data_IF_513554469180
#
_entry.id   IF_513554469180
#
_cell.length_a   1.000
_cell.length_b   1.000
_cell.length_c   1.000
_cell.angle_alpha   90.00
_cell.angle_beta   90.00
_cell.angle_gamma   90.00
#
_symmetry.space_group_name_H-M   'P 1'
#
loop_
_entity.id
_entity.type
_entity.pdbx_description
1 polymer ?
#
# COMPACT_ATOMS: atom_id res chain seq x y z
N UNK A 1 -7.21 -1.48 -17.67
CA UNK A 1 -6.76 -0.74 -16.59
C UNK A 1 -7.19 -1.67 -15.09
N UNK A 2 -6.43 -1.34 -14.58
CA UNK A 2 -6.07 -2.15 -13.26
C UNK A 2 -6.93 -1.74 -12.34
N UNK A 3 -7.35 -0.20 -11.54
CA UNK A 3 -7.93 0.18 -10.99
C UNK A 3 -8.46 1.82 -11.74
N UNK A 4 -9.79 2.25 -11.51
CA UNK A 4 -10.67 2.94 -11.94
C UNK A 4 -11.67 3.53 -10.95
N UNK A 5 -11.10 4.75 -10.04
CA UNK A 5 -11.91 5.46 -8.99
C UNK A 5 -12.78 6.46 -9.55
N UNK A 6 -14.07 6.86 -9.70
CA UNK A 6 -14.66 7.90 -10.17
C UNK A 6 -15.45 8.23 -9.42
N UNK A 7 -15.52 9.82 -9.55
CA UNK A 7 -16.61 10.65 -8.64
C UNK A 7 -16.98 10.16 -7.08
N UNK A 8 -15.54 9.36 -6.41
CA UNK A 8 -15.35 9.21 -5.18
C UNK A 8 -15.72 10.34 -4.01
N UNK A 9 -16.44 10.09 -3.35
CA UNK A 9 -16.76 10.72 -2.26
C UNK A 9 -16.74 10.59 -0.86
N UNK A 10 -16.37 11.28 0.32
CA UNK A 10 -16.65 11.02 1.39
C UNK A 10 -16.47 11.72 2.82
N UNK A 11 -16.95 11.53 3.26
CA UNK A 11 -17.35 12.75 4.94
C UNK A 11 -17.50 12.08 6.27
N UNK A 12 -16.69 12.66 6.99
CA UNK A 12 -16.70 12.26 8.08
C UNK A 12 -17.35 13.37 9.08
N UNK A 13 -18.22 12.64 10.37
CA UNK A 13 -18.71 13.19 11.36
C UNK A 13 -18.03 13.74 12.17
N UNK A 14 -17.81 14.99 12.34
CA UNK A 14 -16.43 15.91 13.61
C UNK A 14 -17.29 16.18 14.53
N UNK A 15 -16.81 16.68 15.37
CA UNK A 15 -17.26 17.20 16.94
C UNK A 15 -18.05 18.98 16.32
N UNK A 16 -17.25 19.42 15.38
CA UNK A 16 -17.84 20.74 14.81
C UNK A 16 -18.35 20.55 13.37
N UNK A 17 -19.22 19.29 13.34
CA UNK A 17 -19.90 18.32 12.06
C UNK A 17 -19.73 18.28 11.09
N UNK A 18 -20.57 18.26 9.95
CA UNK A 18 -20.10 17.26 8.41
C UNK A 18 -18.46 17.43 7.95
N UNK A 19 -17.63 16.91 7.88
CA UNK A 19 -16.27 16.74 7.26
C UNK A 19 -16.22 16.37 5.89
N UNK A 20 -16.28 16.91 4.86
CA UNK A 20 -15.63 16.16 3.29
C UNK A 20 -14.33 16.24 2.96
N UNK A 21 -14.13 14.81 3.20
CA UNK A 21 -12.71 15.15 2.79
C UNK A 21 -12.12 14.78 1.04
N UNK A 22 -13.14 13.42 0.99
CA UNK A 22 -13.44 13.50 -0.43
C UNK A 22 -14.12 13.89 -1.17
N UNK A 23 -14.25 14.82 -2.31
CA UNK A 23 -15.49 15.80 -3.16
C UNK A 23 -15.29 15.18 -4.83
N UNK A 24 -15.49 14.05 -5.02
CA UNK A 24 -15.27 14.06 -5.99
C UNK A 24 -14.47 13.27 -6.80
N UNK A 25 -13.51 12.55 -6.34
CA UNK A 25 -12.27 11.84 -6.87
C UNK A 25 -12.16 11.53 -8.38
N UNK A 26 -11.49 11.34 -9.16
CA UNK A 26 -11.37 10.48 -10.21
C UNK A 26 -9.71 10.16 -10.12
N UNK A 27 -9.26 8.36 -10.40
CA UNK A 27 -8.27 8.78 -10.35
C UNK A 27 -8.19 7.41 -10.96
N UNK A 28 -6.98 6.78 -12.21
CA UNK A 28 -6.73 5.70 -13.23
C UNK A 28 -5.33 5.15 -12.63
N UNK A 29 -5.09 4.20 -12.59
CA UNK A 29 -4.19 3.18 -12.24
C UNK A 29 -4.13 1.97 -13.48
N UNK A 30 -2.60 1.90 -14.24
CA UNK A 30 -2.39 0.65 -15.19
C UNK A 30 -1.72 -0.31 -14.35
N UNK A 31 -1.88 -1.77 -15.08
CA UNK A 31 -0.96 -2.43 -14.56
C UNK A 31 0.27 -2.13 -14.95
N UNK A 32 1.30 -2.65 -13.57
CA UNK A 32 2.79 -2.32 -13.88
C UNK A 32 3.41 -0.28 -13.72
N UNK A 33 2.24 0.04 -13.67
CA UNK A 33 2.05 1.83 -13.49
C UNK A 33 2.45 1.88 -11.88
N UNK A 34 3.22 3.00 -11.86
CA UNK A 34 3.35 3.68 -10.28
C UNK A 34 3.41 4.69 -10.31
N UNK A 35 2.46 5.21 -9.29
CA UNK A 35 1.79 6.45 -9.70
C UNK A 35 1.75 7.12 -8.05
N UNK A 36 2.48 8.26 -7.74
CA UNK A 36 2.47 9.23 -6.41
C UNK A 36 1.06 10.26 -6.75
N UNK A 37 0.85 10.09 -5.24
CA UNK A 37 -0.40 10.66 -4.71
C UNK A 37 0.21 11.67 -3.78
N UNK A 38 0.30 13.28 -3.69
CA UNK A 38 0.92 14.29 -2.94
C UNK A 38 -0.02 15.09 -2.28
N UNK A 39 -0.01 15.71 -1.70
CA UNK A 39 -0.89 16.61 -1.07
C UNK A 39 -0.56 16.87 0.60
N UNK A 40 -0.89 18.23 1.03
CA UNK A 40 -1.34 18.74 2.50
C UNK A 40 -0.94 17.30 3.41
N UNK A 41 -1.38 17.76 4.79
CA UNK A 41 -1.83 16.81 5.78
C UNK A 41 -3.06 16.98 5.70
N UNK A 42 -3.81 16.24 6.21
CA UNK A 42 -5.21 16.35 5.89
C UNK A 42 -5.93 16.29 4.61
N UNK A 43 -4.98 16.53 3.37
CA UNK A 43 -5.99 16.62 2.07
C UNK A 43 -6.89 15.37 1.86
N UNK A 44 -6.66 13.74 2.25
CA UNK A 44 -7.65 12.86 2.10
C UNK A 44 -6.74 12.33 1.84
N UNK A 45 -5.66 11.71 1.11
CA UNK A 45 -4.62 10.64 0.71
C UNK A 45 -4.95 9.86 1.25
N UNK A 46 -4.86 9.35 2.97
CA UNK A 46 -4.61 8.26 3.42
C UNK A 46 -6.31 7.28 3.40
N UNK A 47 -7.11 8.49 3.34
CA UNK A 47 -8.68 8.22 3.46
C UNK A 47 -8.99 7.09 1.79
N UNK A 48 -8.20 8.16 0.56
CA UNK A 48 -8.15 7.68 -0.54
C UNK A 48 -7.95 6.36 -0.71
N UNK A 49 -6.51 6.14 0.01
CA UNK A 49 -6.06 5.08 -0.16
C UNK A 49 -6.90 3.85 0.70
N UNK A 50 -7.30 4.12 1.78
CA UNK A 50 -8.47 3.34 2.41
C UNK A 50 -9.40 2.58 1.98
N UNK A 51 -10.02 3.57 1.19
CA UNK A 51 -10.99 3.26 0.33
C UNK A 51 -10.97 2.70 -0.80
N UNK A 52 -9.95 2.80 -1.49
CA UNK A 52 -9.16 2.12 -2.51
C UNK A 52 -8.49 0.10 -1.92
N UNK A 53 -8.20 0.44 -0.78
CA UNK A 53 -7.58 -0.69 -0.26
C UNK A 53 -8.96 -1.56 0.54
N UNK A 54 -10.30 -1.50 0.13
CA UNK A 54 -11.57 -1.49 0.90
C UNK A 54 -11.38 -1.58 2.05
N UNK A 55 -10.74 -0.73 3.17
CA UNK A 55 -10.33 -0.63 4.24
C UNK A 55 -11.60 -0.04 5.25
N UNK A 56 -12.49 1.35 4.14
CA UNK A 56 -13.69 1.63 4.34
C UNK A 56 -14.47 2.17 3.11
N UNK A 57 -15.72 2.50 3.30
CA UNK A 57 -16.46 2.43 2.54
C UNK A 57 -16.73 3.99 1.96
N UNK A 58 -17.15 4.38 0.67
CA UNK A 58 -17.24 5.54 0.11
C UNK A 58 -18.56 5.85 0.69
N UNK A 59 -19.10 7.44 0.33
CA UNK A 59 -20.49 7.62 0.62
C UNK A 59 -21.21 7.62 -0.84
N UNK A 60 -20.47 7.83 -2.14
CA UNK A 60 -21.02 8.07 -2.91
C UNK A 60 -19.91 7.88 -4.17
N UNK A 61 -20.17 7.40 -5.36
CA UNK A 61 -18.77 7.40 -6.33
C UNK A 61 -18.48 5.41 -6.68
N UNK A 62 -17.40 4.80 -7.24
CA UNK A 62 -17.20 4.15 -7.76
C UNK A 62 -16.06 3.94 -7.99
N UNK A 63 -15.59 1.98 -6.93
CA UNK A 63 -13.98 1.96 -7.54
C UNK A 63 -14.35 0.32 -8.11
N UNK A 64 -13.40 0.06 -9.54
CA UNK A 64 -13.13 -0.68 -9.79
C UNK A 64 -11.64 -1.75 -9.90
N UNK A 65 -11.70 -2.35 -9.32
CA UNK A 65 -10.46 -2.93 -9.17
C UNK A 65 -10.57 -4.19 -9.36
N UNK A 66 -9.19 -4.16 -10.72
CA UNK A 66 -9.37 -5.93 -11.45
C UNK A 66 -10.44 -6.42 -11.84
N UNK A 67 -11.42 -5.45 -12.49
CA UNK A 67 -12.39 -6.01 -13.24
C UNK A 67 -13.70 -5.84 -12.01
N UNK A 68 -13.46 -5.96 -10.62
CA UNK A 68 -14.16 -6.19 -9.74
C UNK A 68 -14.93 -4.77 -8.98
N UNK A 69 -15.95 -4.41 -9.04
CA UNK A 69 -16.55 -3.24 -8.64
C UNK A 69 -16.42 -3.38 -6.88
N UNK A 70 -15.52 -2.34 -6.46
CA UNK A 70 -15.04 -2.79 -4.51
C UNK A 70 -16.57 -2.43 -3.83
N UNK A 71 -17.22 -1.13 -4.58
CA UNK A 71 -18.56 -0.42 -3.60
C UNK A 71 -19.46 -1.32 -3.75
N UNK A 72 -19.41 -2.38 -4.87
CA UNK A 72 -20.56 -3.49 -4.60
C UNK A 72 -20.56 -4.29 -3.64
N UNK A 73 -19.31 -4.25 -3.09
CA UNK A 73 -19.06 -5.60 -2.28
C UNK A 73 -19.36 -5.54 -0.66
N UNK A 74 -19.67 -6.50 -0.17
CA UNK A 74 -20.00 -6.60 1.38
C UNK A 74 -18.93 -6.40 2.34
N UNK A 75 -18.90 -6.93 3.32
CA UNK A 75 -17.45 -6.89 4.55
C UNK A 75 -16.86 -8.09 3.91
N UNK A 76 -17.11 -9.34 4.32
CA UNK A 76 -16.91 -10.72 3.16
C UNK A 76 -16.28 -10.01 1.98
N UNK A 77 -16.62 -9.57 0.96
CA UNK A 77 -15.95 -9.38 -0.73
C UNK A 77 -14.95 -8.40 -0.70
N UNK A 78 -15.01 -7.71 0.47
CA UNK A 78 -13.48 -6.48 0.65
C UNK A 78 -12.23 -7.02 1.35
N UNK A 79 -13.31 -8.24 2.40
CA UNK A 79 -11.83 -8.49 2.85
C UNK A 79 -10.99 -9.75 1.75
N UNK A 80 -11.71 -10.50 1.18
CA UNK A 80 -10.98 -11.35 0.10
C UNK A 80 -10.20 -10.34 -0.94
N UNK A 81 -11.04 -8.84 -1.43
CA UNK A 81 -10.19 -8.20 -2.42
C UNK A 81 -8.56 -8.14 -1.27
N UNK A 82 -8.58 -7.40 -0.36
CA UNK A 82 -7.47 -7.79 1.14
C UNK A 82 -6.73 -8.45 0.93
N UNK A 83 -7.00 -9.79 0.63
CA UNK A 83 -6.17 -10.95 0.88
C UNK A 83 -5.56 -11.26 -0.56
N UNK A 84 -6.34 -11.36 -1.41
CA UNK A 84 -6.31 -11.72 -2.23
C UNK A 84 -5.64 -10.81 -3.86
N UNK A 85 -5.94 -9.83 -3.88
CA UNK A 85 -5.53 -8.84 -4.97
C UNK A 85 -5.17 -7.54 -4.44
N UNK A 86 -5.27 -6.83 -3.62
CA UNK A 86 -4.77 -5.62 -2.56
C UNK A 86 -3.31 -6.15 -1.89
N UNK A 87 -2.51 -5.74 -1.64
CA UNK A 87 -0.95 -5.58 -0.84
C UNK A 87 -1.05 -3.91 -0.17
N UNK A 88 -0.74 -3.94 1.15
CA UNK A 88 -1.01 -2.58 1.93
C UNK A 88 0.54 -2.74 2.30
N UNK A 89 1.35 -1.59 2.04
CA UNK A 89 1.94 -0.96 3.16
C UNK A 89 2.39 0.51 3.79
N UNK A 90 2.12 0.07 5.03
CA UNK A 90 2.01 1.46 5.98
C UNK A 90 3.05 1.82 6.76
N UNK A 91 3.19 3.23 7.29
CA UNK A 91 3.66 4.18 7.55
C UNK A 91 4.75 3.04 9.03
N UNK A 92 3.41 2.40 9.76
CA UNK A 92 4.00 1.71 10.75
C UNK A 92 4.25 0.63 10.34
N UNK A 93 4.96 -0.37 11.13
CA UNK A 93 5.58 -1.59 10.18
C UNK A 93 4.61 -2.56 10.32
N UNK A 94 3.62 -2.37 11.32
CA UNK A 94 2.52 -3.36 11.54
C UNK A 94 3.11 -5.17 11.78
N UNK A 95 4.20 -5.17 11.99
CA UNK A 95 4.92 -6.74 12.13
C UNK A 95 4.34 -7.06 13.36
N UNK A 96 4.18 -8.75 13.13
CA UNK A 96 3.83 -9.50 14.03
C UNK A 96 4.54 -10.01 15.55
N UNK A 97 5.00 -9.22 16.45
CA UNK A 97 6.09 -9.26 17.31
C UNK A 97 6.33 -10.84 17.85
N UNK A 98 4.97 -11.83 17.87
CA UNK A 98 5.28 -13.01 18.13
C UNK A 98 5.88 -13.87 17.39
N UNK A 99 5.91 -13.55 15.56
CA UNK A 99 6.47 -14.46 15.32
C UNK A 99 8.23 -13.69 14.33
N UNK A 100 8.53 -14.52 14.08
CA UNK A 100 9.92 -14.74 13.41
C UNK A 100 9.71 -13.95 12.15
N UNK A 101 10.86 -13.02 11.30
CA UNK A 101 10.82 -11.97 10.15
C UNK A 101 10.45 -13.19 9.45
N UNK A 102 10.73 -14.56 9.08
CA UNK A 102 10.27 -15.67 8.01
C UNK A 102 9.23 -15.86 8.05
N UNK A 103 8.61 -16.01 9.20
CA UNK A 103 7.33 -15.93 9.52
C UNK A 103 6.55 -14.88 9.46
N UNK A 104 6.70 -13.73 9.17
CA UNK A 104 6.03 -12.37 9.27
C UNK A 104 6.07 -12.60 7.79
N UNK A 105 7.19 -12.34 6.95
CA UNK A 105 7.17 -12.31 5.71
C UNK A 105 6.28 -13.45 4.63
N UNK A 106 6.22 -14.34 5.32
CA UNK A 106 4.93 -15.67 4.63
C UNK A 106 3.72 -15.48 5.35
N UNK A 107 3.33 -14.66 6.23
CA UNK A 107 1.90 -14.54 6.75
C UNK A 107 1.54 -14.39 5.84
N UNK A 108 0.91 -13.50 5.35
CA UNK A 108 0.02 -12.61 4.05
C UNK A 108 -0.41 -13.70 3.03
N UNK A 109 0.92 -14.61 2.92
CA UNK A 109 0.71 -15.39 1.58
C UNK A 109 0.14 -16.29 1.70
N UNK A 110 0.64 -16.87 3.09
CA UNK A 110 -0.11 -18.25 4.19
C UNK A 110 -1.70 -17.87 4.10
N UNK A 111 -2.23 -16.53 4.60
CA UNK A 111 -3.26 -16.46 4.72
C UNK A 111 -4.02 -16.45 3.35
N UNK A 112 -3.61 -15.92 2.42
CA UNK A 112 -4.70 -16.19 0.99
C UNK A 112 -4.04 -17.53 0.63
N UNK A 113 -3.58 -18.14 1.02
CA UNK A 113 -3.20 -19.79 0.66
C UNK A 113 -2.77 -19.66 -0.70
N UNK A 114 -1.64 -18.54 -0.78
CA UNK A 114 -0.79 -18.30 -2.12
C UNK A 114 0.99 -18.40 -1.43
N UNK A 115 0.79 -19.08 -0.27
CA UNK A 115 2.26 -19.35 0.05
C UNK A 115 3.26 -20.41 -1.01
N UNK A 116 4.18 -19.22 -1.30
CA UNK A 116 5.36 -19.83 -1.75
C UNK A 116 6.49 -19.75 -1.71
N UNK A 117 7.44 -20.93 -0.93
CA UNK A 117 8.66 -20.94 -0.11
C UNK A 117 9.65 -20.31 -0.60
N UNK A 118 9.94 -20.10 -2.14
CA UNK A 118 11.56 -20.03 -3.12
C UNK A 118 10.72 -18.16 -3.05
N UNK A 119 9.95 -17.92 -3.15
CA UNK A 119 9.38 -16.21 -3.61
C UNK A 119 9.63 -15.91 -2.52
N UNK A 120 9.23 -16.37 -1.10
CA UNK A 120 9.41 -16.08 0.20
C UNK A 120 10.76 -15.78 0.33
N UNK A 121 11.89 -16.53 -0.11
CA UNK A 121 13.29 -16.75 -0.19
C UNK A 121 14.09 -15.81 -0.56
N UNK A 122 13.35 -15.76 -1.69
CA UNK A 122 13.66 -14.64 -3.04
C UNK A 122 13.74 -13.21 -2.72
N UNK A 123 12.47 -12.82 -2.15
CA UNK A 123 12.56 -11.26 -1.09
C UNK A 123 12.84 -11.42 -0.27
N UNK A 124 13.28 -12.40 0.73
CA UNK A 124 14.17 -12.14 1.89
C UNK A 124 16.06 -12.07 1.34
N UNK A 125 16.04 -12.47 0.43
CA UNK A 125 17.69 -12.09 -0.33
C UNK A 125 17.68 -11.06 -0.79
N UNK A 126 16.83 -10.55 -1.40
CA UNK A 126 16.68 -9.51 -2.25
C UNK A 126 16.64 -8.23 -1.66
N UNK A 127 15.57 -7.89 -0.27
CA UNK A 127 15.42 -7.38 0.66
C UNK A 127 16.55 -6.98 1.95
N UNK A 128 17.56 -8.17 1.76
CA UNK A 128 18.85 -8.17 2.33
C UNK A 128 18.71 -8.90 4.23
N UNK A 129 17.37 -9.58 3.99
CA UNK A 129 16.72 -10.05 5.42
C UNK A 129 17.20 -11.40 5.41
N UNK A 130 18.31 -12.08 4.72
CA UNK A 130 18.59 -13.68 4.99
C UNK A 130 19.26 -13.72 6.33
N UNK A 131 20.14 -13.18 7.39
CA UNK A 131 21.13 -13.28 8.01
C UNK A 131 19.77 -13.03 9.32
N UNK A 132 18.69 -12.26 9.09
CA UNK A 132 17.67 -11.86 10.28
C UNK A 132 16.43 -12.86 10.06
N UNK A 133 16.11 -13.72 9.22
CA UNK A 133 15.03 -14.93 8.98
C UNK A 133 14.59 -15.79 10.17
N UNK A 134 15.45 -15.65 11.57
CA UNK A 134 15.27 -16.32 13.07
C UNK A 134 15.39 -15.36 13.69
N UNK A 135 15.52 -14.31 13.86
CA UNK A 135 15.29 -12.92 14.31
C UNK A 135 14.09 -12.90 14.67
N UNK A 136 13.33 -11.90 15.70
CA UNK A 136 12.12 -11.27 15.76
C UNK A 136 12.42 -9.49 15.35
N UNK A 137 11.08 -8.99 15.23
CA UNK A 137 10.76 -7.84 14.72
C UNK A 137 11.46 -6.60 15.96
N UNK A 138 11.57 -7.00 17.42
CA UNK A 138 12.10 -5.96 18.29
C UNK A 138 13.99 -6.05 17.86
N UNK A 139 14.55 -7.06 17.09
CA UNK A 139 15.78 -6.93 17.38
C UNK A 139 16.08 -6.22 15.70
N UNK A 140 15.05 -5.70 14.49
CA UNK A 140 15.82 -4.90 13.93
C UNK A 140 15.74 -3.50 13.85
N UNK A 141 16.70 -3.12 12.78
CA UNK A 141 16.58 -1.49 13.07
C UNK A 141 15.26 -0.80 12.30
N UNK A 142 14.67 0.09 12.05
CA UNK A 142 13.48 0.70 11.52
C UNK A 142 13.21 0.14 9.95
N UNK A 143 14.76 0.40 9.29
CA UNK A 143 14.73 0.40 7.93
C UNK A 143 14.93 -1.39 7.79
N UNK A 144 15.08 -2.31 8.82
CA UNK A 144 14.92 -3.76 8.40
C UNK A 144 13.89 -3.95 8.63
N UNK A 145 12.64 -3.53 9.34
CA UNK A 145 11.12 -3.78 9.95
C UNK A 145 10.22 -3.11 8.60
N UNK A 146 11.01 -2.30 7.71
CA UNK A 146 10.04 -1.67 6.82
C UNK A 146 10.28 -2.55 5.77
N UNK A 147 11.34 -3.40 5.41
CA UNK A 147 11.86 -4.16 4.64
C UNK A 147 11.09 -5.24 4.72
N UNK A 148 11.06 -5.89 5.91
CA UNK A 148 10.37 -7.16 6.45
C UNK A 148 8.70 -7.03 5.53
N UNK A 149 8.09 -5.79 6.26
CA UNK A 149 6.87 -5.32 6.05
C UNK A 149 6.66 -5.33 4.16
N UNK A 150 7.34 -4.59 3.57
CA UNK A 150 7.04 -4.61 1.85
C UNK A 150 7.74 -6.27 1.55
N UNK A 151 8.21 -6.91 2.19
CA UNK A 151 8.39 -8.28 1.69
C UNK A 151 7.25 -9.21 1.96
N UNK A 152 6.56 -9.22 3.18
CA UNK A 152 4.86 -9.63 3.79
C UNK A 152 4.04 -9.31 2.75
N UNK A 153 4.23 -8.07 2.25
CA UNK A 153 3.40 -7.50 1.36
C UNK A 153 3.31 -7.94 -0.13
N UNK A 154 4.43 -8.02 -1.09
CA UNK A 154 4.82 -8.85 -1.72
C UNK A 154 4.66 -10.43 -2.10
N UNK A 155 4.98 -10.78 -0.91
CA UNK A 155 4.63 -12.31 -0.83
C UNK A 155 3.44 -13.23 -1.37
N UNK A 156 2.38 -12.84 -1.58
CA UNK A 156 1.02 -13.15 -2.09
C UNK A 156 1.02 -12.51 -3.74
N UNK A 157 1.91 -12.02 -4.08
CA UNK A 157 2.07 -11.51 -5.56
C UNK A 157 1.01 -10.54 -5.92
N UNK A 158 0.55 -9.46 -5.10
CA UNK A 158 -0.62 -8.80 -5.29
C UNK A 158 -0.87 -8.03 -6.67
N UNK A 159 -2.33 -7.51 -7.15
CA UNK A 159 -2.11 -6.80 -8.06
C UNK A 159 -1.61 -5.64 -8.17
N UNK A 160 -2.16 -5.24 -7.25
CA UNK A 160 -2.04 -3.47 -6.38
C UNK A 160 -1.11 -3.38 -4.91
N UNK A 161 -0.60 -2.39 -5.40
CA UNK A 161 0.66 -2.23 -4.21
C UNK A 161 -0.14 -1.19 -3.54
N UNK A 162 -0.65 -0.67 -1.99
CA UNK A 162 -1.21 0.48 -1.75
C UNK A 162 0.19 0.74 -0.68
N UNK A 163 0.62 1.63 -0.87
CA UNK A 163 1.67 2.12 -0.25
C UNK A 163 1.35 3.53 0.61
N UNK A 164 1.26 3.56 1.80
CA UNK A 164 0.78 4.69 2.75
C UNK A 164 2.14 5.48 3.92
N UNK A 165 2.94 6.73 2.74
CA UNK A 165 4.08 6.74 3.26
C UNK A 165 5.23 5.86 3.87
N UNK A 166 5.69 5.03 2.74
CA UNK A 166 6.05 3.97 3.10
C UNK A 166 7.52 3.63 3.94
N UNK A 167 8.58 5.20 4.19
CA UNK A 167 9.43 5.69 4.57
C UNK A 167 9.79 6.52 5.24
N UNK A 168 8.04 7.24 6.11
CA UNK A 168 8.07 8.06 6.53
C UNK A 168 8.67 8.32 8.12
N UNK A 169 9.15 6.97 8.94
CA UNK A 169 9.97 6.73 9.67
C UNK A 169 11.35 6.57 9.52
N UNK A 170 11.88 6.40 8.25
CA UNK A 170 13.03 6.26 8.14
C UNK A 170 13.89 7.57 7.84
N UNK A 171 14.85 7.30 7.98
CA UNK A 171 16.27 8.36 7.68
C UNK A 171 15.92 8.99 6.04
N UNK A 172 16.63 9.93 5.53
CA UNK A 172 16.46 9.70 4.11
C UNK A 172 17.22 8.91 3.42
N UNK A 173 18.72 8.26 3.80
CA UNK A 173 19.33 7.88 2.78
C UNK A 173 18.72 6.01 2.99
N UNK A 174 18.36 5.72 4.09
CA UNK A 174 17.32 4.49 4.05
C UNK A 174 16.10 4.62 3.59
N UNK A 175 15.32 5.43 3.07
CA UNK A 175 14.32 5.60 2.43
C UNK A 175 14.23 5.81 1.25
N UNK A 176 15.53 6.38 0.41
CA UNK A 176 16.07 6.14 -1.21
C UNK A 176 16.04 4.68 -0.80
N UNK A 177 16.73 3.91 -0.23
CA UNK A 177 17.26 2.42 -0.75
C UNK A 177 16.27 1.45 -0.83
N UNK A 178 15.38 1.52 0.30
CA UNK A 178 14.00 1.35 0.43
C UNK A 178 13.25 1.19 -0.04
N UNK A 179 12.82 2.51 -0.57
CA UNK A 179 11.96 2.43 -1.87
C UNK A 179 12.37 2.22 -3.72
N UNK A 180 14.06 2.21 -3.74
CA UNK A 180 14.39 1.81 -4.79
C UNK A 180 14.21 0.26 -5.26
N UNK A 181 14.25 -0.73 -3.82
CA UNK A 181 14.13 -1.95 -3.98
C UNK A 181 12.53 -2.42 -4.02
N UNK A 182 11.86 -1.31 -3.59
CA UNK A 182 10.73 -2.11 -3.25
C UNK A 182 9.75 -1.45 -4.75
N UNK A 183 10.35 -0.64 -5.60
CA UNK A 183 10.13 -0.27 -6.75
C UNK A 183 10.34 -1.30 -8.02
N UNK A 184 11.58 -1.86 -7.62
CA UNK A 184 12.23 -3.00 -8.79
C UNK A 184 11.41 -4.36 -8.13
N UNK A 185 10.90 -4.89 -7.19
CA UNK A 185 10.43 -5.74 -6.82
C UNK A 185 8.66 -5.62 -7.29
N UNK A 186 8.26 -4.47 -7.26
CA UNK A 186 7.00 -4.34 -7.48
C UNK A 186 6.68 -4.32 -9.39
N UNK A 187 7.78 -4.02 -9.96
CA UNK A 187 8.37 -4.40 -11.31
C UNK A 187 8.54 -5.65 -11.57
N UNK A 188 8.88 -6.22 -11.05
CA UNK A 188 9.30 -7.42 -11.32
C UNK A 188 8.00 -8.29 -11.41
N UNK A 189 6.76 -8.15 -10.60
CA UNK A 189 5.87 -8.56 -10.35
C UNK A 189 4.49 -8.27 -11.17
N UNK A 190 4.72 -7.00 -11.94
CA UNK A 190 3.71 -6.54 -12.80
C UNK A 190 2.99 -5.88 -11.73
N UNK A 191 2.83 -5.62 -10.78
CA UNK A 191 1.80 -5.02 -9.91
C UNK A 191 1.75 -3.56 -10.13
N UNK A 192 0.90 -3.12 -10.25
CA UNK A 192 0.29 -1.54 -9.86
C UNK A 192 0.67 -1.23 -8.48
N UNK A 193 1.25 0.41 -8.76
CA UNK A 193 1.89 0.86 -7.24
C UNK A 193 0.99 2.25 -6.89
N UNK A 194 0.09 2.50 -5.96
CA UNK A 194 0.16 3.83 -5.78
C UNK A 194 0.80 3.80 -4.15
N UNK A 195 1.38 5.02 -3.87
CA UNK A 195 1.89 5.24 -2.83
C UNK A 195 1.94 7.06 -2.78
N UNK A 196 1.12 7.12 -1.68
CA UNK A 196 1.22 8.10 -0.41
C UNK A 196 2.68 9.10 -0.04
N UNK A 197 2.85 10.10 -0.82
CA UNK A 197 4.02 10.64 0.10
C UNK A 197 4.20 12.02 0.35
N UNK A 198 4.66 12.61 1.09
CA UNK A 198 4.51 14.16 1.63
C UNK A 198 6.42 14.95 0.88
N UNK A 199 7.11 13.53 0.11
CA UNK A 199 8.20 13.74 -0.23
C UNK A 199 8.49 13.97 -1.72
N UNK A 200 8.43 14.80 -2.02
CA UNK A 200 8.57 15.64 -3.48
C UNK A 200 9.50 14.61 -4.65
N UNK A 201 10.91 14.18 -3.51
CA UNK A 201 12.08 13.74 -4.40
C UNK A 201 11.77 12.01 -4.54
N UNK A 202 11.10 11.94 -3.72
CA UNK A 202 10.63 10.30 -4.03
C UNK A 202 9.34 10.07 -4.84
N UNK A 203 8.45 11.15 -4.68
CA UNK A 203 7.40 11.01 -5.98
C UNK A 203 8.01 11.37 -6.93
N UNK A 204 9.24 12.00 -7.06
CA UNK A 204 9.62 11.83 -8.25
C UNK A 204 10.64 10.65 -9.00
N UNK A 205 10.67 9.53 -8.45
CA UNK A 205 10.80 7.95 -8.56
C UNK A 205 9.99 7.55 -9.45
N UNK A 206 8.35 7.70 -9.16
CA UNK A 206 7.29 7.26 -9.92
C UNK A 206 6.80 7.77 -11.31
N UNK A 207 6.25 6.96 -12.08
CA UNK A 207 6.27 7.05 -13.70
C UNK A 207 5.23 7.93 -12.94
N UNK A 208 4.31 8.58 -12.71
CA UNK A 208 2.84 9.62 -12.62
C UNK A 208 2.78 10.18 -11.21
N UNK A 209 2.24 11.36 -10.93
CA UNK A 209 2.22 12.04 -9.75
C UNK A 209 0.88 12.93 -10.20
N UNK A 210 -0.12 12.40 -8.96
CA UNK A 210 -1.35 13.15 -8.80
C UNK A 210 -1.25 14.19 -7.59
N UNK A 211 -1.98 15.05 -7.29
CA UNK A 211 -1.97 15.82 -6.59
C UNK A 211 -3.62 16.31 -5.69
N UNK A 212 -3.76 15.84 -4.58
CA UNK A 212 -4.64 15.71 -3.73
C UNK A 212 -4.68 17.21 -2.92
N UNK A 213 -6.07 17.94 -3.34
CA UNK A 213 -6.03 19.48 -2.64
C UNK A 213 -7.08 19.29 -2.23
N UNK A 214 -7.48 19.38 -1.00
CA UNK A 214 -8.80 19.46 -0.35
C UNK A 214 -10.17 18.84 -1.13
N UNK A 215 -9.16 17.58 -0.60
CA UNK A 215 -10.48 16.66 -1.15
C UNK A 215 -10.77 16.46 -2.49
N UNK A 216 -9.90 16.88 -3.78
CA UNK A 216 -9.49 17.17 -5.18
C UNK A 216 -8.42 16.88 -5.44
N UNK A 217 -8.48 16.02 -7.01
CA UNK A 217 -7.54 15.63 -7.62
C UNK A 217 -7.06 17.29 -8.29
N UNK A 218 -5.83 18.25 -8.28
CA UNK A 218 -5.19 18.99 -9.10
C UNK A 218 -4.25 18.76 -10.07
#
# INVERSE_FOLDING_TARGET
MLLTVTDLTKTYTTADGPFAVLRGVDLTLSAGETLALTGESGSGKSTLLHLIGGLDVPDAGRIVLDGTDLTALDDAGRARMRREVVGVVFQQFNLIPSLRIADNIAFQARLAGQHDADWCATLADRMGLTPQLRKYPEQLSGGQQQRVAIARTLAPRPRLVLADEPTGNLDEATAAQVLALMLELVADTGAGLLMVTHSDRLAGQMQRRLHLRQGLIA
#
